data_IF_654665436216
#
_entry.id   IF_654665436216
#
_cell.length_a   1.000
_cell.length_b   1.000
_cell.length_c   1.000
_cell.angle_alpha   90.00
_cell.angle_beta   90.00
_cell.angle_gamma   90.00
#
_symmetry.space_group_name_H-M   'P 1'
#
loop_
_entity.id
_entity.type
_entity.pdbx_description
1 polymer ?
#
# COMPACT_ATOMS: atom_id res chain seq x y z
N UNK A 1 -25.93 5.19 14.92
CA UNK A 1 -26.72 5.48 16.40
C UNK A 1 -25.16 6.04 17.21
N UNK A 2 -25.12 6.67 18.06
CA UNK A 2 -23.87 7.84 18.38
C UNK A 2 -23.10 6.97 19.64
N UNK A 3 -22.17 7.11 20.16
CA UNK A 3 -21.52 6.30 21.03
C UNK A 3 -22.22 6.79 22.48
N UNK A 4 -22.64 7.53 22.77
CA UNK A 4 -24.05 7.88 24.06
C UNK A 4 -25.25 6.47 23.79
N UNK A 5 -25.94 6.63 22.09
CA UNK A 5 -26.91 5.80 22.29
C UNK A 5 -26.46 4.24 22.50
N UNK A 6 -25.17 4.14 21.84
CA UNK A 6 -24.59 2.62 22.22
C UNK A 6 -24.50 1.93 23.04
N UNK A 7 -23.87 3.14 23.91
CA UNK A 7 -23.55 2.24 25.51
C UNK A 7 -25.15 2.07 26.07
N UNK A 8 -26.05 2.83 25.93
CA UNK A 8 -27.14 2.82 26.54
C UNK A 8 -27.85 1.30 25.83
N UNK A 9 -27.93 1.08 24.77
CA UNK A 9 -28.17 -0.34 24.14
C UNK A 9 -27.44 -1.13 24.61
N UNK A 10 -26.04 -1.43 24.92
CA UNK A 10 -25.09 -2.52 25.55
C UNK A 10 -25.72 -2.43 26.68
N UNK A 11 -26.06 -1.13 27.73
CA UNK A 11 -25.96 -2.09 29.19
C UNK A 11 -27.98 -2.25 28.87
N UNK A 12 -28.91 -2.01 28.23
CA UNK A 12 -29.85 -2.75 28.19
C UNK A 12 -30.33 -4.32 27.64
N UNK A 13 -28.92 -4.56 26.64
CA UNK A 13 -28.81 -6.02 26.54
C UNK A 13 -27.73 -6.45 27.17
N UNK A 14 -26.81 -6.23 28.55
CA UNK A 14 -26.10 -6.73 29.38
C UNK A 14 -27.27 -6.92 30.77
N UNK A 15 -28.82 -5.97 30.73
CA UNK A 15 -29.33 -6.49 31.66
C UNK A 15 -30.49 -7.81 31.09
N UNK A 16 -30.38 -8.02 29.82
CA UNK A 16 -31.40 -8.99 29.38
C UNK A 16 -30.28 -10.26 29.65
N UNK A 17 -29.30 -10.38 29.42
CA UNK A 17 -28.51 -11.63 30.01
C UNK A 17 -28.40 -12.46 31.26
N UNK A 18 -28.45 -13.55 31.38
CA UNK A 18 -28.48 -14.04 32.98
C UNK A 18 -27.42 -13.79 33.73
N UNK A 19 -27.72 -13.41 34.94
CA UNK A 19 -26.57 -12.89 35.56
C UNK A 19 -24.96 -13.87 35.41
N UNK A 20 -25.23 -15.01 35.47
CA UNK A 20 -24.26 -15.93 35.35
C UNK A 20 -23.65 -16.22 34.20
N UNK A 21 -23.86 -15.57 33.09
CA UNK A 21 -23.47 -15.30 31.67
C UNK A 21 -22.74 -13.94 31.34
N UNK A 22 -23.36 -13.21 32.26
CA UNK A 22 -22.80 -11.54 31.73
C UNK A 22 -20.96 -11.46 32.16
N UNK A 23 -20.86 -12.17 33.24
CA UNK A 23 -19.05 -12.31 33.28
C UNK A 23 -18.36 -12.79 32.45
N UNK A 24 -19.04 -14.17 31.72
CA UNK A 24 -18.24 -14.69 30.68
C UNK A 24 -18.78 -13.79 29.22
N UNK A 25 -19.39 -12.97 28.96
CA UNK A 25 -19.65 -12.33 27.94
C UNK A 25 -18.38 -11.11 28.36
N UNK A 26 -18.51 -10.42 28.70
CA UNK A 26 -17.61 -9.28 29.45
C UNK A 26 -16.49 -10.05 29.29
N UNK A 27 -15.76 -11.13 29.70
CA UNK A 27 -14.79 -11.46 29.61
C UNK A 27 -14.52 -12.23 27.92
N UNK A 28 -15.45 -12.46 27.23
CA UNK A 28 -15.70 -12.66 25.54
C UNK A 28 -15.61 -10.90 24.84
N UNK A 29 -15.95 -10.16 25.32
CA UNK A 29 -15.72 -9.08 24.71
C UNK A 29 -14.59 -8.18 24.95
N UNK A 30 -13.86 -8.14 26.14
CA UNK A 30 -12.45 -7.67 26.29
C UNK A 30 -11.50 -8.53 26.29
N UNK A 31 -11.67 -10.16 25.58
CA UNK A 31 -10.64 -10.85 24.86
C UNK A 31 -10.67 -11.44 23.27
N UNK A 32 -12.02 -11.07 22.86
CA UNK A 32 -12.20 -11.07 21.14
C UNK A 32 -11.63 -9.94 20.46
N UNK A 33 -10.70 -10.39 19.66
CA UNK A 33 -10.74 -9.33 18.48
C UNK A 33 -11.96 -8.96 17.55
N UNK A 34 -12.29 -7.94 18.30
CA UNK A 34 -13.82 -7.42 17.87
C UNK A 34 -13.44 -6.13 17.00
N UNK A 35 -11.79 -6.26 16.20
CA UNK A 35 -11.18 -5.02 15.93
C UNK A 35 -11.98 -5.44 14.40
N UNK A 36 -12.97 -6.63 13.84
CA UNK A 36 -12.73 -7.08 13.12
C UNK A 36 -14.38 -5.97 12.58
N UNK A 37 -15.19 -5.72 13.45
CA UNK A 37 -16.25 -4.80 13.45
C UNK A 37 -15.89 -3.24 13.28
N UNK A 38 -14.42 -2.73 13.60
CA UNK A 38 -14.04 -1.65 13.31
C UNK A 38 -13.10 -1.89 11.62
N UNK A 39 -13.90 -2.14 11.02
CA UNK A 39 -13.24 -1.60 9.50
C UNK A 39 -13.41 -0.38 9.19
N UNK A 40 -11.93 -0.40 9.82
CA UNK A 40 -11.23 0.95 9.52
C UNK A 40 -11.72 1.97 8.35
N UNK A 41 -12.55 3.02 8.36
CA UNK A 41 -13.39 3.91 7.77
C UNK A 41 -11.55 4.28 6.67
N UNK A 42 -10.58 4.14 6.97
CA UNK A 42 -9.21 4.66 6.36
C UNK A 42 -8.85 2.94 5.02
N UNK A 43 -8.97 1.61 6.01
CA UNK A 43 -8.82 0.51 5.16
C UNK A 43 -10.01 0.61 4.09
N UNK A 44 -11.41 0.94 4.33
CA UNK A 44 -12.50 1.57 3.67
C UNK A 44 -12.18 1.93 2.06
N UNK A 45 -11.71 3.31 2.40
CA UNK A 45 -11.44 4.14 1.52
C UNK A 45 -10.17 3.37 0.31
N UNK A 46 -9.02 2.51 1.01
CA UNK A 46 -8.09 2.74 0.28
C UNK A 46 -8.98 1.43 -0.56
N UNK A 47 -9.70 0.36 -0.06
CA UNK A 47 -10.11 -0.44 -0.87
C UNK A 47 -10.91 -0.13 -2.06
N UNK A 48 -11.84 1.02 -1.62
CA UNK A 48 -13.15 1.37 -2.52
C UNK A 48 -11.61 1.81 -3.71
N UNK A 49 -10.92 2.72 -3.60
CA UNK A 49 -9.73 3.26 -4.63
C UNK A 49 -8.74 2.49 -5.38
N UNK A 50 -8.93 1.01 -4.80
CA UNK A 50 -8.71 0.12 -5.25
C UNK A 50 -9.33 -0.45 -6.56
N UNK A 51 -10.75 -0.64 -5.87
CA UNK A 51 -11.87 -1.28 -6.84
C UNK A 51 -12.20 -0.07 -7.79
N UNK A 52 -11.91 1.56 -7.69
CA UNK A 52 -11.79 1.98 -8.88
C UNK A 52 -10.81 1.92 -9.78
N UNK A 53 -9.57 1.84 -9.24
CA UNK A 53 -8.64 1.84 -10.20
C UNK A 53 -8.48 0.55 -11.23
N UNK A 54 -8.74 -0.50 -10.35
CA UNK A 54 -9.14 -2.07 -10.97
C UNK A 54 -10.04 -2.03 -12.31
N UNK A 55 -11.06 -1.21 -11.95
CA UNK A 55 -12.41 -1.01 -13.22
C UNK A 55 -11.92 -0.12 -14.56
N UNK A 56 -10.74 0.12 -14.14
CA UNK A 56 -10.09 1.08 -15.43
C UNK A 56 -8.59 0.43 -15.54
N UNK A 57 -7.85 -0.11 -15.34
CA UNK A 57 -6.67 -0.69 -15.30
C UNK A 57 -7.14 -2.45 -15.79
N UNK A 58 -6.15 -2.69 -16.68
CA UNK A 58 -6.10 -4.30 -17.38
C UNK A 58 -5.78 -4.99 -16.11
N UNK A 59 -6.15 -6.42 -15.50
CA UNK A 59 -5.34 -7.15 -14.53
C UNK A 59 -4.22 -7.26 -14.33
N UNK A 60 -3.17 -7.02 -14.83
CA UNK A 60 -1.92 -6.75 -14.55
C UNK A 60 -1.63 -5.29 -14.38
N UNK A 61 -2.55 -4.47 -14.23
CA UNK A 61 -2.26 -3.16 -13.96
C UNK A 61 -1.28 -2.40 -14.54
N UNK A 62 -0.86 -2.93 -16.15
CA UNK A 62 0.31 -2.24 -16.70
C UNK A 62 -0.58 -1.48 -17.88
N UNK A 63 -0.33 -0.35 -18.19
CA UNK A 63 -0.86 0.95 -18.98
C UNK A 63 0.14 0.39 -20.58
N UNK A 64 -0.54 1.05 -21.29
CA UNK A 64 0.59 0.30 -22.60
C UNK A 64 1.14 1.64 -22.79
N UNK A 65 1.25 2.65 -22.19
CA UNK A 65 2.03 3.71 -21.58
C UNK A 65 2.90 3.59 -21.30
N UNK A 66 3.00 2.51 -20.21
CA UNK A 66 4.33 1.64 -19.03
C UNK A 66 5.15 1.05 -19.96
N UNK A 67 4.41 0.04 -20.19
CA UNK A 67 5.08 -0.69 -21.05
C UNK A 67 6.18 -0.84 -22.28
N UNK A 68 6.15 0.68 -22.91
CA UNK A 68 6.96 1.21 -23.79
C UNK A 68 8.69 1.59 -22.84
N UNK A 69 7.99 2.35 -21.65
CA UNK A 69 9.65 2.27 -20.60
C UNK A 69 10.15 0.78 -19.88
N UNK A 70 9.11 0.01 -19.52
CA UNK A 70 9.64 -1.27 -19.27
C UNK A 70 10.62 -2.42 -20.19
N UNK A 71 10.01 -1.82 -21.56
CA UNK A 71 10.57 -2.89 -22.51
C UNK A 71 12.12 -2.11 -22.53
N UNK A 72 12.79 -0.91 -21.97
CA UNK A 72 13.30 -0.57 -22.13
C UNK A 72 14.80 -1.21 -20.82
N UNK A 73 14.13 -1.51 -20.12
CA UNK A 73 15.07 -2.29 -18.60
C UNK A 73 14.83 -3.52 -18.89
N UNK A 74 14.17 -4.18 -19.13
CA UNK A 74 13.82 -5.73 -19.01
C UNK A 74 14.15 -6.50 -20.34
N UNK A 75 14.38 -5.87 -21.52
CA UNK A 75 15.64 -6.21 -22.37
C UNK A 75 17.09 -6.94 -21.59
N UNK A 76 17.33 -6.79 -20.45
CA UNK A 76 18.54 -7.54 -20.17
C UNK A 76 18.13 -8.43 -18.45
N UNK A 77 16.95 -8.41 -18.65
CA UNK A 77 16.58 -9.35 -17.43
C UNK A 77 14.79 -10.04 -18.08
N UNK A 78 14.92 -11.48 -18.75
CA UNK A 78 14.47 -12.54 -18.35
C UNK A 78 13.82 -13.90 -19.57
N UNK A 79 14.81 -14.84 -19.67
CA UNK A 79 13.76 -16.37 -20.36
C UNK A 79 12.49 -16.82 -19.67
N UNK A 80 12.46 -16.12 -18.46
CA UNK A 80 11.20 -17.12 -17.53
C UNK A 80 9.89 -16.10 -18.36
N UNK A 81 8.87 -16.96 -17.52
CA UNK A 81 7.68 -16.46 -17.86
C UNK A 81 7.06 -15.90 -16.26
N UNK A 82 6.42 -14.46 -16.33
CA UNK A 82 6.60 -13.72 -15.16
C UNK A 82 5.10 -13.00 -15.22
N UNK A 83 4.30 -12.80 -14.46
CA UNK A 83 3.49 -12.45 -14.08
C UNK A 83 3.44 -10.88 -13.98
N UNK A 84 2.98 -9.88 -13.52
CA UNK A 84 2.92 -8.35 -12.64
C UNK A 84 1.44 -8.18 -12.23
N UNK A 85 1.31 -7.88 -10.66
CA UNK A 85 0.24 -8.41 -10.19
C UNK A 85 0.62 -6.80 -9.33
N UNK A 86 -0.13 -5.94 -9.06
CA UNK A 86 0.18 -5.27 -7.87
C UNK A 86 -0.96 -5.36 -6.94
N UNK A 87 0.13 -5.26 -5.55
CA UNK A 87 -0.57 -5.18 -4.27
C UNK A 87 -1.30 -4.21 -3.53
N UNK A 88 -1.37 -3.07 -4.10
CA UNK A 88 -2.25 -1.99 -3.77
C UNK A 88 -4.09 -2.43 -3.81
N UNK A 89 -3.60 -3.53 -5.32
CA UNK A 89 -5.16 -3.61 -5.78
C UNK A 89 -5.48 -4.71 -5.64
N UNK A 90 -4.77 -5.75 -5.43
CA UNK A 90 -5.32 -7.23 -5.01
C UNK A 90 -4.56 -7.45 -3.75
N UNK A 91 -5.40 -8.03 -2.44
CA UNK A 91 -5.22 -8.61 -1.46
C UNK A 91 -4.65 -10.17 -1.73
N UNK A 92 -3.63 -10.84 -0.77
CA UNK A 92 -3.46 -12.51 -1.01
C UNK A 92 -5.11 -12.79 -1.27
N UNK A 93 -5.83 -13.15 -0.43
CA UNK A 93 -7.09 -13.78 -0.75
C UNK A 93 -8.15 -13.15 -2.07
N UNK A 94 -8.16 -12.08 -2.23
CA UNK A 94 -8.58 -11.75 -3.93
C UNK A 94 -8.01 -12.57 -4.51
N UNK A 95 -6.08 -12.61 -4.48
CA UNK A 95 -5.25 -13.59 -5.46
C UNK A 95 -5.44 -15.09 -5.61
N UNK A 96 -5.97 -15.55 -4.34
CA UNK A 96 -6.14 -16.99 -4.47
C UNK A 96 -7.77 -17.46 -4.98
N UNK A 97 -8.51 -16.46 -4.77
CA UNK A 97 -9.83 -16.57 -5.49
C UNK A 97 -9.99 -16.89 -6.92
N UNK A 98 -9.11 -15.47 -7.47
CA UNK A 98 -8.84 -15.17 -9.00
C UNK A 98 -7.95 -16.74 -9.22
N UNK A 99 -6.69 -17.13 -8.31
CA UNK A 99 -6.26 -18.13 -8.61
C UNK A 99 -7.51 -19.55 -9.09
N UNK A 100 -8.24 -19.53 -7.79
CA UNK A 100 -9.13 -21.02 -7.66
C UNK A 100 -10.09 -21.07 -8.92
N UNK A 101 -10.85 -19.41 -9.32
CA UNK A 101 -11.62 -19.41 -10.53
C UNK A 101 -10.78 -19.83 -12.13
N UNK A 102 -9.41 -19.79 -12.08
CA UNK A 102 -8.75 -20.18 -12.86
C UNK A 102 -8.54 -18.69 -14.04
N UNK A 103 -8.98 -17.21 -13.34
CA UNK A 103 -8.84 -16.05 -14.19
C UNK A 103 -6.73 -16.30 -13.61
N UNK A 104 -6.23 -16.25 -13.32
CA UNK A 104 -4.97 -16.53 -13.01
C UNK A 104 -4.00 -17.84 -12.68
N UNK A 105 -2.75 -17.81 -12.47
CA UNK A 105 -2.02 -18.78 -11.51
C UNK A 105 -0.54 -18.75 -10.85
N UNK A 106 -0.69 -18.93 -9.95
CA UNK A 106 0.41 -18.52 -8.67
C UNK A 106 1.68 -19.13 -9.35
N UNK A 107 1.72 -20.09 -10.13
CA UNK A 107 2.53 -20.74 -9.91
C UNK A 107 3.13 -21.33 -11.49
N UNK A 108 4.08 -20.95 -12.40
CA UNK A 108 4.64 -21.55 -13.55
C UNK A 108 5.11 -22.97 -13.04
N UNK A 109 4.46 -24.36 -14.06
CA UNK A 109 5.72 -25.53 -14.37
C UNK A 109 6.86 -25.39 -14.85
N UNK A 110 7.84 -25.23 -14.26
CA UNK A 110 9.39 -25.63 -14.92
C UNK A 110 9.92 -26.25 -15.75
N UNK A 111 8.98 -27.08 -16.74
CA UNK A 111 8.96 -28.33 -17.28
C UNK A 111 8.09 -28.57 -18.37
N UNK A 112 6.69 -28.92 -17.79
CA UNK A 112 5.72 -29.46 -18.93
C UNK A 112 4.21 -28.76 -18.43
N UNK A 113 3.91 -28.05 -17.79
CA UNK A 113 2.56 -27.45 -16.88
C UNK A 113 2.26 -28.61 -15.38
N UNK A 114 3.35 -29.66 -14.84
CA UNK A 114 3.09 -30.43 -13.84
C UNK A 114 3.40 -29.78 -12.74
N UNK A 115 3.69 -30.49 -11.11
CA UNK A 115 3.95 -30.39 -9.89
C UNK A 115 5.71 -29.37 -9.94
N UNK A 116 6.56 -29.52 -10.57
CA UNK A 116 7.43 -28.52 -10.28
C UNK A 116 7.43 -27.05 -10.87
N UNK A 117 6.67 -26.37 -10.09
CA UNK A 117 6.64 -25.20 -10.46
C UNK A 117 7.63 -24.00 -9.64
N UNK A 118 7.78 -22.45 -10.16
CA UNK A 118 8.27 -21.90 -9.46
C UNK A 118 6.67 -20.37 -9.40
N UNK A 119 6.86 -19.71 -8.41
CA UNK A 119 6.01 -18.48 -8.40
C UNK A 119 6.04 -17.49 -9.70
N UNK A 120 5.13 -17.46 -10.17
CA UNK A 120 4.76 -16.69 -11.25
C UNK A 120 4.90 -14.76 -11.36
N UNK A 121 4.15 -14.24 -9.61
CA UNK A 121 3.78 -13.10 -9.43
C UNK A 121 5.36 -12.54 -9.24
N UNK A 122 5.48 -11.33 -9.63
CA UNK A 122 5.84 -10.03 -8.70
C UNK A 122 5.19 -9.26 -8.70
N UNK A 123 5.26 -8.42 -7.62
CA UNK A 123 4.51 -7.21 -7.71
C UNK A 123 5.62 -6.11 -7.10
N UNK A 124 5.78 -4.54 -7.10
CA UNK A 124 6.03 -3.57 -7.29
C UNK A 124 5.34 -2.48 -6.53
N UNK A 125 4.81 -2.58 -5.50
CA UNK A 125 3.68 -1.96 -5.05
C UNK A 125 3.67 -2.23 -3.51
N UNK A 126 3.07 -1.40 -2.80
CA UNK A 126 2.77 -1.66 -1.61
C UNK A 126 1.43 -1.51 -1.50
N UNK A 127 1.03 -2.82 -0.66
CA UNK A 127 -0.42 -3.25 -0.22
C UNK A 127 -0.62 -2.27 0.91
N UNK A 128 -1.76 -2.38 1.50
CA UNK A 128 -2.66 -1.16 2.24
C UNK A 128 -2.49 -1.85 3.31
N UNK A 129 -1.90 -2.94 3.63
CA UNK A 129 -1.26 -3.27 5.08
C UNK A 129 0.39 -2.64 5.33
N UNK A 130 0.96 -3.09 4.28
CA UNK A 130 2.47 -2.04 3.69
C UNK A 130 2.40 -0.67 4.39
N UNK A 131 1.36 -0.26 3.85
CA UNK A 131 0.59 1.47 4.09
C UNK A 131 0.70 2.17 4.94
N UNK A 132 -0.26 0.56 5.79
CA UNK A 132 -0.96 1.32 7.55
C UNK A 132 0.97 1.10 8.26
N UNK A 133 1.52 0.06 7.86
CA UNK A 133 2.54 -0.08 9.33
C UNK A 133 3.83 1.24 8.01
N UNK A 134 3.93 1.98 7.05
CA UNK A 134 4.72 2.65 6.59
C UNK A 134 4.34 4.24 7.31
N UNK A 135 3.01 4.64 7.18
CA UNK A 135 2.62 5.92 7.84
C UNK A 135 1.99 5.85 9.60
N UNK A 136 2.12 4.54 10.40
CA UNK A 136 1.18 4.54 11.41
C UNK A 136 2.46 3.99 12.52
N UNK A 137 3.42 3.00 12.02
CA UNK A 137 4.50 2.57 12.83
C UNK A 137 5.48 2.91 12.53
N UNK A 138 5.96 3.17 11.22
CA UNK A 138 7.21 3.13 11.07
C UNK A 138 7.87 4.71 10.71
N UNK A 139 6.64 5.70 10.03
CA UNK A 139 7.07 7.08 10.05
C UNK A 139 7.17 8.12 10.89
N UNK A 140 7.30 8.97 11.94
CA UNK A 140 7.60 9.77 12.47
C UNK A 140 5.92 10.61 12.59
N UNK A 141 5.58 11.18 13.51
CA UNK A 141 4.57 12.59 13.13
C UNK A 141 4.32 13.60 11.96
N UNK A 142 3.65 13.66 10.93
CA UNK A 142 4.42 14.22 9.39
C UNK A 142 3.37 15.75 10.05
N UNK A 143 2.89 16.16 10.70
CA UNK A 143 2.14 17.14 10.98
C UNK A 143 3.07 18.38 10.63
N UNK A 144 2.76 19.56 9.81
CA UNK A 144 3.25 20.31 9.17
C UNK A 144 4.32 20.16 8.14
N UNK A 145 4.72 18.64 8.21
CA UNK A 145 5.51 17.77 6.90
C UNK A 145 4.96 17.81 5.21
N UNK A 146 6.26 17.96 4.22
CA UNK A 146 6.16 17.01 3.31
C UNK A 146 6.40 16.51 2.84
N UNK A 147 5.38 15.23 2.38
CA UNK A 147 6.39 14.10 1.93
C UNK A 147 6.50 14.17 0.50
N UNK A 148 6.90 13.28 -0.31
CA UNK A 148 7.82 13.09 -1.71
C UNK A 148 7.52 12.04 -2.06
N UNK A 149 6.25 11.34 -2.98
CA UNK A 149 6.04 9.67 -3.53
C UNK A 149 7.22 9.58 -4.85
N UNK A 150 8.18 9.59 -4.97
CA UNK A 150 8.87 9.38 -6.34
C UNK A 150 8.58 8.09 -7.29
N UNK A 151 7.79 7.86 -8.64
CA UNK A 151 7.70 7.00 -9.79
C UNK A 151 6.02 6.92 -8.65
N UNK A 152 5.26 7.60 -8.67
CA UNK A 152 3.78 6.82 -7.98
C UNK A 152 3.15 6.52 -8.30
N UNK A 153 3.06 6.22 -9.83
CA UNK A 153 2.39 4.85 -10.49
C UNK A 153 1.11 5.80 -10.52
N UNK A 154 0.66 3.91 -9.55
CA UNK A 154 -0.91 4.29 -9.23
C UNK A 154 -1.56 5.37 -7.84
N UNK A 155 -0.44 5.71 -7.06
CA UNK A 155 -0.56 6.45 -6.39
C UNK A 155 -0.84 5.69 -4.58
N UNK A 156 -0.46 4.51 -4.73
CA UNK A 156 -0.60 4.18 -3.19
C UNK A 156 -0.21 4.65 -2.31
N UNK A 157 0.65 4.90 -2.39
CA UNK A 157 1.69 5.97 -1.16
C UNK A 157 1.19 7.24 -0.87
N UNK A 158 0.20 7.72 -1.93
CA UNK A 158 -0.34 9.34 -1.80
C UNK A 158 -1.99 8.86 -1.29
N UNK A 159 -2.44 8.07 -1.26
CA UNK A 159 -3.77 7.90 -0.94
C UNK A 159 -3.29 7.17 0.59
N UNK A 160 -2.51 6.05 1.28
CA UNK A 160 -2.40 5.52 2.00
C UNK A 160 -1.57 7.06 2.99
N UNK A 161 -0.47 7.90 2.77
CA UNK A 161 -0.55 8.80 3.33
C UNK A 161 -1.67 10.19 3.57
N UNK A 162 -2.54 9.98 2.55
CA UNK A 162 -3.80 10.58 2.96
C UNK A 162 -4.31 10.35 4.62
N UNK A 163 -5.00 9.27 4.32
CA UNK A 163 -5.83 8.26 5.14
C UNK A 163 -5.11 7.88 6.16
N UNK A 164 -3.77 7.85 6.71
CA UNK A 164 -3.24 7.34 7.91
C UNK A 164 -1.80 8.49 8.21
N UNK A 165 -2.06 9.43 8.23
CA UNK A 165 -0.93 10.34 8.34
C UNK A 165 -1.49 12.19 8.27
N UNK A 166 -1.08 13.13 9.35
CA UNK A 166 -1.20 14.39 9.72
C UNK A 166 -0.07 15.18 8.59
N UNK A 167 0.00 14.39 7.21
CA UNK A 167 1.50 15.46 6.58
C UNK A 167 0.47 16.38 5.85
N UNK A 168 1.24 17.42 5.77
CA UNK A 168 0.48 18.74 5.24
C UNK A 168 0.31 19.01 3.58
N UNK A 169 1.55 18.51 3.14
CA UNK A 169 1.24 18.16 1.70
C UNK A 169 1.87 16.49 1.72
N UNK A 170 1.22 15.70 0.81
CA UNK A 170 1.36 14.74 -0.22
C UNK A 170 2.02 14.91 -1.88
N UNK A 171 3.01 14.47 -1.98
CA UNK A 171 3.27 15.04 -3.47
C UNK A 171 3.81 13.45 -4.25
N UNK A 172 3.32 13.76 -5.58
CA UNK A 172 3.60 12.55 -6.31
C UNK A 172 4.53 13.20 -6.94
N UNK A 173 5.41 12.55 -7.75
CA UNK A 173 6.33 12.81 -8.80
C UNK A 173 5.98 11.46 -9.99
N UNK A 174 5.22 11.72 -11.47
CA UNK A 174 5.45 10.73 -12.09
C UNK A 174 5.41 10.72 -13.21
N UNK A 175 6.35 10.26 -13.94
CA UNK A 175 6.57 10.48 -15.44
C UNK A 175 5.83 10.24 -16.51
N UNK A 176 4.83 9.42 -16.71
CA UNK A 176 4.10 8.89 -17.42
C UNK A 176 2.51 9.65 -17.35
N UNK A 177 2.12 10.46 -18.30
CA UNK A 177 0.61 11.50 -18.06
C UNK A 177 -0.29 10.59 -17.66
N UNK A 178 -0.67 9.43 -18.52
CA UNK A 178 -1.81 8.26 -18.11
C UNK A 178 -1.68 8.05 -16.60
N UNK A 179 -0.65 7.55 -15.83
CA UNK A 179 -0.69 7.53 -14.29
C UNK A 179 -1.14 8.83 -13.98
N UNK A 180 -0.27 10.23 -14.08
CA UNK A 180 -0.86 11.42 -14.20
C UNK A 180 -2.13 11.42 -13.89
N UNK A 181 -3.13 11.52 -14.87
CA UNK A 181 -3.90 11.65 -15.21
C UNK A 181 -5.33 10.69 -13.76
N UNK A 182 -4.81 9.55 -14.28
CA UNK A 182 -5.46 8.54 -13.69
C UNK A 182 -5.48 8.86 -12.05
N UNK A 183 -4.38 9.15 -11.38
CA UNK A 183 -4.02 9.65 -9.97
C UNK A 183 -4.81 11.18 -9.49
N UNK A 184 -4.76 11.59 -10.59
CA UNK A 184 -5.47 13.03 -10.57
C UNK A 184 -7.21 13.10 -10.31
N UNK A 185 -7.74 12.22 -11.32
CA UNK A 185 -9.03 11.21 -11.31
C UNK A 185 -9.47 10.88 -9.98
N UNK A 186 -8.90 10.40 -9.30
CA UNK A 186 -8.83 9.54 -7.90
C UNK A 186 -8.40 10.55 -7.09
N UNK A 187 -7.68 11.09 -6.83
CA UNK A 187 -7.21 12.73 -6.35
C UNK A 187 -9.03 13.48 -5.97
N UNK A 188 -9.21 13.51 -6.74
CA UNK A 188 -10.64 14.43 -7.44
C UNK A 188 -11.72 13.66 -6.89
N UNK A 189 -12.33 12.31 -7.31
CA UNK A 189 -13.19 11.56 -7.00
C UNK A 189 -13.14 11.77 -4.85
N UNK A 190 -12.13 11.56 -4.38
CA UNK A 190 -11.98 11.54 -2.91
C UNK A 190 -11.41 12.55 -2.35
N UNK A 191 -11.84 13.95 -3.15
CA UNK A 191 -11.75 15.02 -2.18
C UNK A 191 -10.64 15.57 -1.74
N UNK A 192 -8.70 14.33 -2.09
CA UNK A 192 -8.29 14.45 -1.21
C UNK A 192 -7.08 15.75 -1.63
N UNK A 193 -7.42 16.83 -2.72
CA UNK A 193 -6.98 17.79 -3.48
C UNK A 193 -6.53 18.92 -2.33
N UNK A 194 -7.05 18.78 -1.03
CA UNK A 194 -6.22 19.78 -0.25
C UNK A 194 -4.85 19.47 0.52
N UNK A 195 -4.71 18.49 0.47
CA UNK A 195 -3.26 17.83 0.50
C UNK A 195 -2.48 16.87 -0.46
N UNK A 196 -3.08 16.75 -1.53
CA UNK A 196 -2.50 15.40 -2.23
C UNK A 196 -2.45 16.47 -3.49
N UNK A 197 -1.09 16.20 -4.31
CA UNK A 197 -1.09 16.95 -5.67
C UNK A 197 0.15 16.34 -6.37
N UNK A 198 -0.34 15.89 -7.69
CA UNK A 198 0.55 14.07 -8.91
C UNK A 198 0.69 15.58 -9.53
N UNK A 199 2.66 15.76 -9.64
CA UNK A 199 3.25 16.46 -10.82
C UNK A 199 3.66 15.01 -11.88
N UNK A 200 3.20 15.35 -13.11
CA UNK A 200 4.13 15.05 -14.25
C UNK A 200 5.35 15.65 -14.40
N UNK A 201 6.56 15.06 -13.77
CA UNK A 201 7.90 15.59 -13.40
C UNK A 201 8.82 14.52 -13.29
N UNK A 202 10.40 14.46 -14.15
CA UNK A 202 11.38 13.98 -13.69
C UNK A 202 11.93 14.21 -12.90
N UNK A 203 12.33 13.50 -12.14
CA UNK A 203 13.10 13.72 -10.32
C UNK A 203 14.08 14.34 -10.68
N UNK A 204 14.83 13.86 -11.58
CA UNK A 204 16.30 14.39 -11.53
C UNK A 204 16.08 15.80 -11.95
N UNK A 205 15.08 16.49 -12.24
CA UNK A 205 14.97 18.21 -12.55
C UNK A 205 14.09 18.45 -11.49
N UNK A 206 13.99 18.38 -9.99
CA UNK A 206 13.25 18.75 -9.28
C UNK A 206 14.00 18.65 -7.85
N UNK A 207 15.13 18.99 -7.90
CA UNK A 207 16.21 19.72 -6.90
C UNK A 207 15.46 20.50 -6.10
N UNK A 208 15.25 21.75 -6.60
CA UNK A 208 14.41 22.66 -5.24
C UNK A 208 13.33 21.99 -4.89
N UNK A 209 12.32 20.97 -5.23
CA UNK A 209 11.38 20.29 -4.23
C UNK A 209 11.99 19.31 -3.56
N UNK A 210 13.36 18.56 -3.79
CA UNK A 210 14.02 17.68 -3.39
C UNK A 210 14.46 18.03 -1.92
N UNK A 211 15.56 19.05 -1.81
CA UNK A 211 15.65 20.48 -1.02
C UNK A 211 14.53 20.70 0.13
N UNK A 212 13.47 20.82 -0.53
CA UNK A 212 12.13 21.12 0.50
C UNK A 212 11.41 19.83 1.36
N UNK A 213 11.61 18.61 0.96
CA UNK A 213 11.37 17.68 1.37
C UNK A 213 11.71 17.38 3.14
N UNK A 214 10.43 16.78 3.55
CA UNK A 214 10.74 16.41 4.62
C UNK A 214 11.14 15.06 4.87
N UNK A 215 10.22 14.28 3.73
CA UNK A 215 10.30 12.46 3.94
C UNK A 215 9.97 12.34 2.24
N UNK A 216 10.94 11.71 1.86
CA UNK A 216 10.85 11.19 0.62
C UNK A 216 10.94 9.68 0.14
N UNK A 217 10.05 9.34 -0.22
CA UNK A 217 9.82 7.77 -0.80
C UNK A 217 10.24 7.59 -2.16
N UNK A 218 10.36 6.14 -2.07
CA UNK A 218 11.42 5.66 -2.96
C UNK A 218 10.80 4.33 -3.11
N UNK A 219 9.91 3.60 -3.32
CA UNK A 219 9.64 2.39 -3.23
C UNK A 219 10.18 1.74 -5.18
N UNK A 220 10.77 0.52 -4.89
CA UNK A 220 11.62 -0.08 -6.16
C UNK A 220 11.42 1.04 -7.23
N UNK A 221 12.34 2.37 -6.99
CA UNK A 221 13.00 3.40 -7.83
C UNK A 221 14.56 3.29 -7.88
N UNK A 222 15.48 2.38 -7.13
CA UNK A 222 16.67 2.19 -6.59
C UNK A 222 17.29 1.57 -7.68
N UNK A 223 16.76 0.18 -8.51
CA UNK A 223 17.10 -0.69 -9.20
C UNK A 223 17.08 0.00 -10.84
N UNK A 224 16.69 1.11 -10.91
CA UNK A 224 16.68 2.43 -11.93
C UNK A 224 17.51 3.23 -12.07
N UNK A 225 17.90 3.71 -11.11
CA UNK A 225 18.83 5.18 -10.91
C UNK A 225 20.48 4.96 -10.14
N UNK A 226 20.42 3.74 -9.47
CA UNK A 226 22.24 4.36 -8.45
C UNK A 226 22.32 3.31 -7.88
N UNK A 227 23.55 3.02 -8.30
CA UNK A 227 24.41 1.37 -7.99
C UNK A 227 24.51 1.94 -6.48
N UNK A 228 25.13 0.63 -6.04
CA UNK A 228 24.98 1.09 -4.30
C UNK A 228 26.03 1.60 -3.46
N UNK A 229 27.42 1.35 -4.28
CA UNK A 229 28.39 2.28 -4.16
C UNK A 229 28.42 4.04 -4.19
N UNK A 230 27.06 4.56 -4.72
CA UNK A 230 26.97 6.10 -5.11
C UNK A 230 26.26 6.21 -3.59
N UNK A 231 25.57 5.51 -2.55
CA UNK A 231 24.97 5.52 -2.00
C UNK A 231 25.14 5.88 -0.31
N UNK A 232 26.51 7.20 -0.45
CA UNK A 232 27.33 7.02 0.06
C UNK A 232 26.69 8.75 1.65
N UNK A 233 25.32 9.12 1.13
CA UNK A 233 25.20 10.11 1.43
C UNK A 233 23.89 9.85 2.71
N UNK A 234 23.36 8.65 3.07
CA UNK A 234 22.37 8.56 3.73
C UNK A 234 22.59 7.19 4.75
N UNK A 235 22.15 7.23 5.91
CA UNK A 235 22.19 6.68 6.96
C UNK A 235 20.84 5.70 7.42
N UNK A 236 21.09 4.25 7.27
CA UNK A 236 20.30 2.97 7.71
C UNK A 236 19.70 3.49 9.15
N UNK A 237 18.38 3.68 9.16
CA UNK A 237 18.16 3.71 10.60
C UNK A 237 16.94 2.14 11.00
N UNK A 238 17.51 2.07 12.53
CA UNK A 238 17.06 0.72 13.07
C UNK A 238 15.58 0.65 12.69
N UNK A 239 14.64 -0.30 12.82
CA UNK A 239 13.10 -0.30 12.51
C UNK A 239 12.04 -1.49 13.39
N UNK A 240 11.51 -1.16 14.15
CA UNK A 240 10.71 -2.33 14.56
C UNK A 240 9.72 -3.46 13.54
N UNK A 241 9.88 -4.36 13.27
CA UNK A 241 9.43 -5.05 12.44
C UNK A 241 8.02 -6.47 12.93
N UNK A 242 7.97 -6.18 14.65
CA UNK A 242 7.47 -6.83 15.41
C UNK A 242 6.69 -6.51 15.66
N UNK A 243 5.37 -5.78 14.73
CA UNK A 243 4.25 -4.55 14.91
C UNK A 243 3.07 -5.72 14.33
N UNK A 244 2.04 -6.09 15.51
CA UNK A 244 0.67 -7.04 14.86
C UNK A 244 -0.12 -5.85 14.11
N UNK A 245 -0.28 -6.11 12.79
CA UNK A 245 -1.66 -5.39 11.63
C UNK A 245 -2.75 -6.02 11.48
N UNK A 246 -2.46 -7.56 11.84
CA UNK A 246 -3.65 -8.35 11.56
C UNK A 246 -3.10 -9.35 11.30
N UNK A 247 -3.90 -10.28 11.10
CA UNK A 247 -3.70 -11.65 10.35
C UNK A 247 -3.33 -11.32 9.17
N UNK A 248 -3.46 -10.61 8.14
CA UNK A 248 -3.29 -10.69 6.91
C UNK A 248 -2.13 -10.07 6.49
N UNK A 249 -1.19 -9.51 7.89
CA UNK A 249 0.12 -8.82 7.63
C UNK A 249 1.00 -10.66 7.06
N UNK A 250 1.76 -10.01 6.35
CA UNK A 250 3.16 -10.95 6.30
C UNK A 250 4.46 -9.95 6.65
N UNK A 251 5.01 -10.74 7.90
CA UNK A 251 6.23 -10.05 8.65
C UNK A 251 7.65 -10.15 7.83
N UNK A 252 7.56 -10.59 6.44
CA UNK A 252 8.93 -10.76 5.40
C UNK A 252 8.57 -10.00 4.62
N UNK A 253 7.19 -9.70 4.17
CA UNK A 253 7.12 -8.03 3.23
C UNK A 253 7.43 -6.73 4.05
N UNK A 254 7.33 -6.69 5.56
CA UNK A 254 7.26 -5.58 6.02
C UNK A 254 9.09 -5.20 6.38
N UNK A 255 10.00 -6.10 6.26
CA UNK A 255 11.02 -6.47 6.28
C UNK A 255 12.31 -5.57 5.04
N UNK A 256 11.31 -5.33 3.68
CA UNK A 256 11.71 -5.24 2.46
C UNK A 256 11.08 -3.51 2.90
N UNK A 257 10.65 -3.23 3.60
CA UNK A 257 10.27 -1.62 3.91
C UNK A 257 12.11 -0.81 4.69
N UNK A 258 13.08 -0.19 3.94
CA UNK A 258 13.91 0.20 4.66
C UNK A 258 13.72 1.33 5.08
N UNK A 259 14.04 2.50 6.11
CA UNK A 259 13.97 3.61 6.60
C UNK A 259 15.43 4.24 6.90
N UNK A 260 15.94 5.20 5.98
CA UNK A 260 17.04 6.01 5.87
C UNK A 260 16.76 7.60 6.14
N UNK A 261 18.14 7.96 6.87
CA UNK A 261 18.31 9.64 6.95
C UNK A 261 19.21 9.77 6.13
N UNK A 262 18.57 11.20 5.40
CA UNK A 262 19.67 11.75 4.71
C UNK A 262 21.34 12.34 5.80
N UNK A 263 22.50 12.48 5.46
CA UNK A 263 23.76 13.44 6.11
C UNK A 263 23.82 14.56 5.75
#
# INVERSE_FOLDING_TARGET
>A
MNCVEAKLELQQLLNKVSPSEVRKLLDWIKNSELDHLLLDNNKVILQNIADDLRARLPPDAMLPSETAAHHKSQMQQRARPTVHVDSFLYSDEQMDTLCEEGAMSRNYCLSCGSFRTAPLFISHSFSATELQFLFQNLLPDLSGRTLVDVGSRLGAVLYGGYVYSSASRLLGLELNEDFVRLQNDIVHKYKFSDRVQVLHADVCTQEVLLNSTDVLIMNNVFEYFMESSEQVWVEELPVDYDVYLGKDTDPEALRQIHLYRIL
#
